data_IF_534017793203
#
_entry.id   IF_534017793203
#
_cell.length_a   1.000
_cell.length_b   1.000
_cell.length_c   1.000
_cell.angle_alpha   90.00
_cell.angle_beta   90.00
_cell.angle_gamma   90.00
#
_symmetry.space_group_name_H-M   'P 1'
#
loop_
_entity.id
_entity.type
_entity.pdbx_description
1 polymer ?
#
# COMPACT_ATOMS: atom_id res chain seq x y z
N UNK A 1 -2.63 -19.46 -3.20
CA UNK A 1 -2.38 -19.01 -1.77
C UNK A 1 -3.27 -18.67 -1.54
N UNK A 2 -3.99 -19.62 0.06
CA UNK A 2 -5.34 -18.68 0.61
C UNK A 2 -5.72 -17.38 1.19
N UNK A 3 -6.40 -16.64 0.97
CA UNK A 3 -6.63 -15.08 1.47
C UNK A 3 -6.17 -14.89 2.76
N UNK A 4 -6.40 -15.73 3.25
CA UNK A 4 -5.48 -15.92 4.91
C UNK A 4 -3.98 -15.79 4.92
N UNK A 5 -3.32 -16.65 3.89
CA UNK A 5 -1.99 -16.21 4.31
C UNK A 5 -1.22 -14.85 3.35
N UNK A 6 -1.97 -14.57 2.33
CA UNK A 6 -2.13 -12.94 1.83
C UNK A 6 -2.25 -11.78 2.88
N UNK A 7 -3.40 -11.97 3.71
CA UNK A 7 -3.65 -10.95 4.59
C UNK A 7 -2.67 -11.08 5.90
N UNK A 8 -1.88 -12.32 6.43
CA UNK A 8 -1.00 -12.06 7.41
C UNK A 8 0.46 -11.70 6.63
N UNK A 9 0.45 -11.97 5.42
CA UNK A 9 1.59 -11.52 4.78
C UNK A 9 1.43 -9.73 4.85
N UNK A 10 0.53 -9.15 3.97
CA UNK A 10 0.31 -7.85 4.28
C UNK A 10 0.16 -7.35 5.62
N UNK A 11 -0.14 -8.16 6.79
CA UNK A 11 -0.23 -7.15 8.29
C UNK A 11 1.26 -7.60 9.11
N UNK A 12 1.78 -8.31 8.35
CA UNK A 12 3.54 -8.60 8.62
C UNK A 12 4.12 -7.04 8.17
N UNK A 13 3.90 -7.60 6.86
CA UNK A 13 5.00 -6.02 6.08
C UNK A 13 4.57 -4.66 6.36
N UNK A 14 3.17 -4.39 6.56
CA UNK A 14 2.57 -3.17 7.34
C UNK A 14 3.49 -2.68 8.71
N UNK A 15 3.51 -3.85 9.90
CA UNK A 15 3.73 -3.83 10.99
C UNK A 15 5.67 -3.38 10.85
N UNK A 16 6.00 -3.94 10.08
CA UNK A 16 7.54 -3.62 9.89
C UNK A 16 7.78 -2.21 9.29
N UNK A 17 7.27 -1.97 8.17
CA UNK A 17 7.14 -0.50 7.88
C UNK A 17 6.87 0.42 9.07
N UNK A 18 6.19 0.12 9.46
CA UNK A 18 5.12 1.08 10.64
C UNK A 18 6.78 1.41 12.35
N UNK A 19 7.00 0.14 12.25
CA UNK A 19 7.76 -0.30 13.67
C UNK A 19 9.04 0.71 13.14
N UNK A 20 9.35 0.62 12.08
CA UNK A 20 10.50 1.34 11.17
C UNK A 20 10.30 2.97 11.50
N UNK A 21 9.18 3.19 10.86
CA UNK A 21 9.03 4.55 10.68
C UNK A 21 8.62 5.38 12.04
N UNK A 22 8.32 4.68 13.25
CA UNK A 22 8.06 5.32 14.51
C UNK A 22 9.46 5.37 15.17
N UNK A 23 10.64 4.74 14.95
CA UNK A 23 12.00 4.63 15.46
C UNK A 23 12.67 5.58 14.65
N UNK A 24 12.23 5.94 13.10
CA UNK A 24 12.94 7.24 12.85
C UNK A 24 12.43 8.66 13.15
N UNK A 25 11.17 8.68 13.18
CA UNK A 25 10.39 10.10 14.02
C UNK A 25 10.71 10.07 15.53
N UNK A 26 10.95 9.42 15.63
CA UNK A 26 11.88 9.74 17.22
C UNK A 26 13.22 10.62 16.84
N UNK A 27 13.68 10.72 16.14
CA UNK A 27 14.94 10.70 15.45
C UNK A 27 14.74 12.58 14.81
N UNK A 28 14.15 11.90 13.86
CA UNK A 28 13.30 13.43 12.70
C UNK A 28 11.89 13.29 12.83
N UNK A 29 11.09 14.32 13.86
CA UNK A 29 9.32 14.41 13.69
C UNK A 29 8.98 14.60 11.80
N UNK A 30 9.60 15.15 11.61
CA UNK A 30 9.04 15.90 10.17
C UNK A 30 9.37 14.94 9.59
N UNK A 31 9.86 13.70 9.33
CA UNK A 31 9.81 12.62 8.21
C UNK A 31 8.45 11.76 8.29
N UNK A 32 8.30 11.77 6.94
CA UNK A 32 6.53 11.33 6.24
C UNK A 32 7.26 10.02 5.87
N UNK A 33 6.22 9.03 6.27
CA UNK A 33 6.40 7.36 5.30
C UNK A 33 5.38 7.90 4.46
N UNK A 34 5.64 7.36 3.33
CA UNK A 34 4.84 6.62 2.33
C UNK A 34 5.10 4.87 1.81
N UNK A 35 3.57 4.55 1.71
CA UNK A 35 3.70 3.31 1.62
C UNK A 35 2.73 2.65 0.64
N UNK A 36 3.22 1.43 0.08
CA UNK A 36 2.40 0.82 -1.42
C UNK A 36 2.37 -0.37 -1.43
N UNK A 37 1.45 -0.92 -1.29
CA UNK A 37 0.81 -2.71 -1.24
C UNK A 37 0.13 -2.68 -2.36
N UNK A 38 0.37 -4.02 -3.28
CA UNK A 38 -0.67 -4.34 -4.57
C UNK A 38 -0.58 -6.23 -4.45
N UNK A 39 -1.53 -6.25 -5.13
CA UNK A 39 -1.21 -7.84 -5.61
C UNK A 39 -0.28 -7.87 -6.66
N UNK A 40 0.56 -8.68 -6.58
CA UNK A 40 1.28 -9.06 -7.93
C UNK A 40 0.51 -9.92 -8.74
N UNK A 41 0.71 -10.09 -10.02
CA UNK A 41 0.71 -11.30 -11.07
C UNK A 41 0.53 -12.68 -10.29
N UNK A 42 1.57 -13.24 -9.85
CA UNK A 42 1.37 -14.36 -9.42
C UNK A 42 0.98 -14.48 -7.81
N UNK A 43 0.03 -13.71 -7.52
CA UNK A 43 -0.70 -13.33 -6.29
C UNK A 43 0.20 -13.41 -5.03
N UNK A 44 0.79 -12.57 -5.19
CA UNK A 44 2.32 -12.73 -4.02
C UNK A 44 1.28 -10.90 -3.19
N UNK A 45 1.80 -11.09 -2.13
CA UNK A 45 2.40 -9.30 -1.80
C UNK A 45 3.00 -8.38 -2.30
N UNK A 46 3.17 -7.71 -3.39
CA UNK A 46 3.91 -6.24 -3.52
C UNK A 46 3.61 -5.54 -2.69
N UNK A 47 4.98 -4.76 -2.03
CA UNK A 47 5.17 -3.58 -1.43
C UNK A 47 6.99 -2.65 -1.54
N UNK A 48 6.16 -1.38 -1.17
CA UNK A 48 6.99 -0.23 -1.43
C UNK A 48 7.08 0.82 -0.16
N UNK A 49 7.88 0.84 0.50
CA UNK A 49 8.10 2.51 1.03
C UNK A 49 9.44 3.31 0.88
N UNK A 50 8.71 4.74 0.67
CA UNK A 50 9.49 5.91 0.87
C UNK A 50 9.37 6.85 1.92
N UNK A 51 10.53 7.71 2.47
CA UNK A 51 10.55 8.54 3.56
C UNK A 51 11.19 10.07 2.57
N UNK A 52 10.17 10.96 3.31
CA UNK A 52 10.64 12.11 2.76
C UNK A 52 10.56 12.95 3.97
N UNK A 53 11.79 14.54 4.17
CA UNK A 53 11.65 15.36 4.56
C UNK A 53 10.48 16.28 4.71
N UNK A 54 10.05 16.10 3.76
CA UNK A 54 8.79 17.27 3.01
C UNK A 54 6.85 16.18 2.90
N UNK A 55 6.20 16.88 3.51
CA UNK A 55 4.49 16.33 3.38
C UNK A 55 4.06 16.69 2.15
N UNK A 56 4.21 17.53 1.60
CA UNK A 56 4.22 18.11 -0.26
C UNK A 56 5.04 16.93 -0.46
N UNK A 57 6.39 16.72 -0.90
CA UNK A 57 6.83 15.47 -1.88
C UNK A 57 5.82 14.54 -1.61
N UNK A 58 5.98 14.02 -0.04
CA UNK A 58 5.16 12.48 0.26
C UNK A 58 4.19 12.25 -0.37
N UNK A 59 2.97 13.83 -0.64
CA UNK A 59 2.07 13.68 -1.56
C UNK A 59 1.54 13.40 -2.61
N UNK A 60 2.93 14.53 -3.49
CA UNK A 60 2.72 14.32 -4.85
C UNK A 60 3.75 12.79 -5.30
N UNK A 61 4.22 12.27 -4.66
CA UNK A 61 5.16 10.62 -4.62
C UNK A 61 3.74 9.80 -4.87
N UNK A 62 3.23 9.81 -3.41
CA UNK A 62 1.64 9.32 -3.14
C UNK A 62 0.38 9.30 -4.42
N UNK A 63 0.29 10.31 -4.98
CA UNK A 63 -0.02 10.66 -6.37
C UNK A 63 0.34 9.68 -7.09
N UNK A 64 1.44 10.40 -8.12
CA UNK A 64 2.11 9.59 -8.75
C UNK A 64 2.29 7.94 -8.41
N UNK A 65 2.33 7.83 -7.68
CA UNK A 65 2.03 6.12 -7.31
C UNK A 65 0.41 5.33 -7.83
N UNK A 66 -0.26 6.60 -7.19
CA UNK A 66 -1.47 6.31 -7.13
C UNK A 66 -2.17 5.94 -8.81
N UNK A 67 -1.64 7.16 -9.19
CA UNK A 67 -1.93 7.46 -10.89
C UNK A 67 -1.25 6.17 -11.63
N UNK A 68 -0.31 5.80 -11.22
CA UNK A 68 0.45 4.67 -11.77
C UNK A 68 -0.64 3.14 -11.86
N UNK A 69 -0.85 2.70 -10.81
CA UNK A 69 -1.45 1.57 -10.14
C UNK A 69 -2.78 1.98 -10.73
N UNK A 70 -3.75 2.59 -10.43
CA UNK A 70 -4.86 2.91 -11.21
C UNK A 70 -4.56 2.76 -13.38
N UNK A 71 -3.92 3.14 -13.96
CA UNK A 71 -3.45 3.04 -15.07
C UNK A 71 -3.29 1.24 -15.48
N UNK A 72 -2.30 0.34 -14.28
CA UNK A 72 -2.51 -0.91 -14.98
C UNK A 72 -3.27 -1.54 -14.07
N UNK A 73 -4.91 -1.39 -13.74
CA UNK A 73 -5.66 -1.68 -12.70
C UNK A 73 -6.62 -1.27 -13.46
N UNK A 74 -6.81 -1.22 -14.89
CA UNK A 74 -8.15 -0.73 -15.90
C UNK A 74 -8.92 -1.65 -15.94
N UNK A 75 -8.99 -3.48 -15.46
CA UNK A 75 -10.19 -4.33 -15.30
C UNK A 75 -10.26 -4.53 -13.42
N UNK A 76 -9.66 -3.89 -13.00
CA UNK A 76 -10.22 -3.92 -11.38
C UNK A 76 -8.94 -5.29 -11.01
N UNK A 77 -8.54 -6.21 -11.78
CA UNK A 77 -7.65 -7.14 -11.64
C UNK A 77 -6.48 -7.43 -10.34
N UNK A 78 -6.06 -5.84 -10.41
CA UNK A 78 -4.60 -5.56 -9.33
C UNK A 78 -4.85 -4.66 -8.23
N UNK A 79 -5.64 -5.21 -7.43
CA UNK A 79 -5.82 -4.60 -6.25
C UNK A 79 -4.50 -3.59 -5.38
N UNK A 80 -4.75 -2.23 -5.09
CA UNK A 80 -3.61 -1.88 -4.30
C UNK A 80 -3.65 -0.75 -3.52
N UNK A 81 -3.58 -0.40 -2.74
CA UNK A 81 -3.56 0.75 -1.40
C UNK A 81 -2.14 1.46 -1.18
N UNK A 82 -2.69 2.54 -0.84
CA UNK A 82 -1.33 3.64 -0.81
C UNK A 82 -1.79 4.46 0.52
N UNK A 83 -0.92 4.19 1.59
CA UNK A 83 -0.98 5.36 2.79
C UNK A 83 0.22 6.39 2.67
N UNK A 84 0.06 7.58 3.15
CA UNK A 84 0.87 7.91 4.15
C UNK A 84 0.57 8.77 5.75
N UNK A 85 1.53 7.90 5.95
CA UNK A 85 2.19 8.35 7.94
C UNK A 85 1.02 7.19 8.22
N UNK A 86 0.67 6.41 7.79
CA UNK A 86 -0.42 5.00 8.26
C UNK A 86 -1.61 5.37 7.55
N UNK A 87 -2.14 6.42 7.26
CA UNK A 87 -3.52 7.04 6.70
C UNK A 87 -3.29 6.36 5.18
N UNK A 88 -4.52 6.04 4.85
CA UNK A 88 -5.09 5.65 3.38
C UNK A 88 -5.06 6.69 2.87
N UNK A 89 -4.88 6.96 1.59
CA UNK A 89 -4.84 8.10 0.38
C UNK A 89 -6.67 7.60 0.16
N UNK A 90 -7.36 8.60 -0.53
CA UNK A 90 -8.48 8.59 -1.42
C UNK A 90 -8.48 7.89 -2.28
N UNK A 91 -7.40 7.11 -2.77
CA UNK A 91 -7.68 6.17 -4.04
C UNK A 91 -8.33 4.94 -4.33
N UNK A 92 -9.37 5.15 -4.72
CA UNK A 92 -9.90 3.83 -4.65
C UNK A 92 -9.18 3.09 -5.26
N UNK A 93 -8.21 1.61 -3.95
CA UNK A 93 -7.27 0.35 -4.79
C UNK A 93 -8.12 -0.83 -4.72
N UNK A 94 -9.18 -0.69 -3.71
CA UNK A 94 -9.71 -2.04 -3.54
C UNK A 94 -9.03 -3.19 -2.64
N UNK A 95 -7.77 -2.57 -2.25
CA UNK A 95 -7.03 -4.11 -1.67
C UNK A 95 -7.66 -4.14 -0.48
N UNK A 96 -8.14 -3.84 0.41
CA UNK A 96 -8.80 -3.90 1.83
C UNK A 96 -9.94 -5.02 1.81
N UNK A 97 -10.54 -4.82 0.74
CA UNK A 97 -12.01 -5.40 0.22
C UNK A 97 -11.36 -7.02 -0.18
N UNK A 98 -10.90 -6.72 -0.79
CA UNK A 98 -9.94 -7.87 -1.68
C UNK A 98 -9.81 -9.17 -0.31
N UNK A 99 -8.66 -8.61 0.61
CA UNK A 99 -8.08 -9.11 1.65
C UNK A 99 -9.19 -9.43 2.69
N UNK A 100 -10.29 -8.76 2.21
CA UNK A 100 -11.38 -8.66 3.35
C UNK A 100 -12.91 -10.61 2.38
N UNK A 101 -11.89 -10.36 1.82
CA UNK A 101 -13.25 -11.38 0.66
C UNK A 101 -14.30 -10.44 0.30
N UNK A 102 -14.44 -9.43 0.33
CA UNK A 102 -16.09 -8.35 -0.23
C UNK A 102 -15.68 -8.14 -1.35
N UNK A 103 -14.04 -8.39 -2.04
CA UNK A 103 -13.80 -8.28 -3.58
C UNK A 103 -13.37 -9.36 -4.10
N UNK A 104 -13.90 -10.01 -5.55
CA UNK A 104 -12.77 -11.00 -5.64
C UNK A 104 -12.47 -10.50 -6.58
N UNK A 105 -11.37 -10.73 -7.99
CA UNK A 105 -10.61 -11.27 -8.62
C UNK A 105 -11.59 -11.38 -9.62
N UNK A 106 -11.63 -11.03 -11.01
CA UNK A 106 -12.42 -11.76 -11.86
C UNK A 106 -11.10 -13.03 -12.69
N UNK A 107 -11.89 -14.12 -12.29
CA UNK A 107 -11.13 -15.01 -13.22
C UNK A 107 -10.86 -14.60 -14.57
N UNK A 108 -10.06 -14.08 -15.14
CA UNK A 108 -10.23 -14.15 -16.83
C UNK A 108 -9.62 -15.67 -17.85
#
# INVERSE_FOLDING_TARGET
>A
MELSSLNKEYKLVRQDSMDKFIKLSHVNPKIVLVEEYWITSDQTMGNRCAYFESYTQAEEYAYLLAANRSALNQNHEKPFCIFINGKETKVDGNLQQFLAGEFQLKQG
#
